data_IF_407916512782
#
_entry.id   IF_407916512782
#
_cell.length_a   1.000
_cell.length_b   1.000
_cell.length_c   1.000
_cell.angle_alpha   90.00
_cell.angle_beta   90.00
_cell.angle_gamma   90.00
#
_symmetry.space_group_name_H-M   'P 1'
#
loop_
_entity.id
_entity.type
_entity.pdbx_description
1 polymer ?
#
# COMPACT_ATOMS: atom_id res chain seq x y z
N UNK A 1 -13.63 -1.06 -4.39
CA UNK A 1 -13.74 -0.63 -3.31
C UNK A 1 -12.03 -0.07 -2.72
N UNK A 2 -12.02 1.29 -1.92
CA UNK A 2 -10.51 1.43 -1.27
C UNK A 2 -10.36 1.75 -0.15
N UNK A 3 -9.13 1.14 0.09
CA UNK A 3 -8.80 1.80 1.12
C UNK A 3 -7.57 2.48 1.56
N UNK A 4 -8.01 3.61 2.25
CA UNK A 4 -6.89 4.54 2.61
C UNK A 4 -6.32 4.40 4.38
N UNK A 5 -4.76 4.14 4.40
CA UNK A 5 -4.28 4.23 5.26
C UNK A 5 -2.88 4.77 5.96
N UNK A 6 -2.68 4.46 6.85
CA UNK A 6 -1.46 5.73 8.06
C UNK A 6 -0.65 4.59 8.46
N UNK A 7 0.87 3.95 7.85
CA UNK A 7 1.98 3.40 7.96
C UNK A 7 2.50 4.24 9.16
N UNK A 8 2.05 4.39 10.63
CA UNK A 8 2.92 5.02 11.82
C UNK A 8 4.37 5.20 12.06
N UNK A 9 5.03 5.93 11.98
CA UNK A 9 6.89 5.98 12.26
C UNK A 9 7.34 6.00 10.60
N UNK A 10 6.70 6.09 9.22
CA UNK A 10 7.50 5.96 8.02
C UNK A 10 7.58 7.42 7.70
N UNK A 11 8.61 7.91 6.87
CA UNK A 11 8.81 8.72 6.47
C UNK A 11 8.35 8.84 4.97
N UNK A 12 7.88 9.90 4.36
CA UNK A 12 7.29 9.84 2.59
C UNK A 12 8.48 9.08 1.87
N UNK A 13 9.77 8.82 1.96
CA UNK A 13 10.34 8.51 1.41
C UNK A 13 10.43 6.57 1.57
N UNK A 14 9.88 6.54 2.91
CA UNK A 14 9.98 5.35 3.15
C UNK A 14 8.75 4.04 2.23
N UNK A 15 7.62 5.14 2.13
CA UNK A 15 6.69 5.27 1.52
C UNK A 15 6.96 4.83 0.12
N UNK A 16 7.49 5.48 -0.61
CA UNK A 16 7.45 5.87 -1.64
C UNK A 16 8.47 4.16 -2.38
N UNK A 17 9.95 3.75 -1.05
CA UNK A 17 10.69 3.06 -1.41
C UNK A 17 10.12 1.66 -1.56
N UNK A 18 9.23 1.55 -0.37
CA UNK A 18 7.94 0.16 -0.01
C UNK A 18 7.34 0.06 -1.20
N UNK A 19 6.52 1.23 -1.91
CA UNK A 19 5.84 1.46 -3.03
C UNK A 19 6.55 0.57 -4.21
N UNK A 20 7.33 1.13 -4.24
CA UNK A 20 8.45 0.65 -5.66
C UNK A 20 9.09 -0.70 -5.64
N UNK A 21 9.19 -1.16 -4.23
CA UNK A 21 9.30 -2.64 -4.17
C UNK A 21 8.30 -3.54 -4.63
N UNK A 22 7.13 -3.26 -3.88
CA UNK A 22 6.13 -4.44 -4.02
C UNK A 22 5.52 -4.21 -5.51
N UNK A 23 5.63 -3.02 -6.39
CA UNK A 23 5.61 -2.40 -7.72
C UNK A 23 6.48 -3.79 -8.17
N UNK A 24 7.58 -4.04 -8.23
CA UNK A 24 8.57 -4.42 -8.78
C UNK A 24 8.39 -5.82 -8.49
N UNK A 25 8.38 -6.63 -8.01
CA UNK A 25 7.70 -7.80 -7.42
C UNK A 25 6.57 -8.34 -7.75
N UNK A 26 5.80 -7.24 -8.37
CA UNK A 26 4.47 -7.73 -9.04
C UNK A 26 3.34 -8.00 -7.99
N UNK A 27 3.60 -7.78 -6.59
CA UNK A 27 2.75 -8.16 -5.94
C UNK A 27 1.00 -7.07 -5.55
N UNK A 28 1.90 -5.76 -5.74
CA UNK A 28 0.68 -5.01 -5.96
C UNK A 28 1.42 -3.57 -6.36
N UNK A 29 0.56 -3.40 -6.92
CA UNK A 29 0.32 -1.23 -7.24
C UNK A 29 -0.36 -0.53 -6.30
N UNK A 30 0.51 0.00 -5.42
CA UNK A 30 0.26 1.18 -4.06
C UNK A 30 1.05 2.45 -4.43
N UNK A 31 0.61 3.64 -4.50
CA UNK A 31 0.91 4.30 -5.15
C UNK A 31 0.40 5.32 -3.51
N UNK A 32 1.88 6.22 -2.88
CA UNK A 32 2.03 6.98 -1.47
C UNK A 32 0.89 8.14 -2.72
N UNK A 33 -0.09 8.84 -1.60
CA UNK A 33 -0.45 10.09 -1.59
C UNK A 33 -0.72 10.79 -0.46
N UNK A 34 -0.92 12.37 -0.02
CA UNK A 34 -1.24 12.92 0.71
C UNK A 34 -2.73 13.17 1.34
N UNK A 35 -3.08 13.06 2.72
CA UNK A 35 -4.38 13.12 2.86
C UNK A 35 -3.93 14.27 4.41
N UNK A 36 -4.62 15.19 4.82
CA UNK A 36 -4.74 16.37 5.42
C UNK A 36 -2.87 16.78 6.24
N UNK A 37 -2.18 16.65 5.10
CA UNK A 37 -0.79 16.72 5.35
C UNK A 37 0.06 15.45 5.35
N UNK A 38 -0.57 14.65 5.70
CA UNK A 38 0.57 13.34 5.69
C UNK A 38 0.19 12.64 4.81
N UNK A 39 1.18 11.68 4.44
CA UNK A 39 1.32 10.66 3.65
C UNK A 39 1.08 9.79 3.79
N UNK A 40 0.25 9.02 3.10
CA UNK A 40 -0.59 7.65 3.49
C UNK A 40 -0.91 6.76 2.06
N UNK A 41 -0.90 5.40 2.22
CA UNK A 41 -1.22 4.68 1.39
C UNK A 41 -2.31 4.65 0.60
N UNK A 42 -2.79 4.44 -0.32
CA UNK A 42 -4.07 4.51 -1.14
C UNK A 42 -4.20 3.17 -2.26
N UNK A 43 -4.55 1.96 -1.57
CA UNK A 43 -5.39 0.55 -2.29
C UNK A 43 -6.34 0.70 -2.62
N UNK A 44 -6.32 -0.12 -4.26
CA UNK A 44 -7.29 0.19 -5.42
C UNK A 44 -7.96 -1.33 -4.95
N UNK A 45 -8.88 -1.78 -4.36
CA UNK A 45 -9.09 -3.51 -4.36
C UNK A 45 -10.06 -3.52 -5.83
N UNK A 46 -9.77 -3.71 -6.80
CA UNK A 46 -10.46 -3.88 -8.15
C UNK A 46 -10.59 -5.16 -8.67
N UNK A 47 -9.83 -6.31 -8.46
CA UNK A 47 -10.52 -7.26 -8.69
C UNK A 47 -11.38 -8.34 -7.57
N UNK A 48 -12.46 -8.54 -8.21
CA UNK A 48 -14.00 -9.29 -7.40
C UNK A 48 -13.17 -10.91 -7.09
N UNK A 49 -12.03 -11.32 -7.39
CA UNK A 49 -11.03 -12.50 -7.32
C UNK A 49 -10.36 -12.38 -5.60
N UNK A 50 -10.07 -11.21 -5.74
CA UNK A 50 -9.51 -10.48 -4.58
C UNK A 50 -9.36 -10.85 -3.07
N UNK A 51 -8.70 -12.10 -2.68
CA UNK A 51 -9.15 -12.64 -1.12
C UNK A 51 -8.62 -11.97 -0.21
N UNK A 52 -8.68 -12.59 1.12
CA UNK A 52 -8.54 -11.79 2.32
C UNK A 52 -6.76 -12.23 2.39
N UNK A 53 -6.42 -13.38 2.11
CA UNK A 53 -5.18 -14.02 2.17
C UNK A 53 -4.48 -13.37 1.32
N UNK A 54 -5.12 -13.01 0.43
CA UNK A 54 -4.05 -12.56 -1.21
C UNK A 54 -3.68 -10.78 -0.59
N UNK A 55 -4.84 -9.83 0.28
CA UNK A 55 -4.19 -8.79 1.15
C UNK A 55 -3.42 -9.09 2.26
N UNK A 56 -4.20 -10.23 3.27
CA UNK A 56 -2.84 -10.28 4.13
C UNK A 56 -1.39 -10.11 3.79
N UNK A 57 -0.96 -10.97 2.69
CA UNK A 57 0.46 -11.14 2.32
C UNK A 57 1.24 -9.65 1.97
N UNK A 58 0.27 -8.66 1.19
CA UNK A 58 0.47 -7.10 0.86
C UNK A 58 0.49 -6.68 1.96
N UNK A 59 -0.17 -6.92 3.06
CA UNK A 59 0.05 -5.67 4.72
C UNK A 59 1.28 -6.51 5.90
N UNK A 60 1.58 -7.80 5.02
CA UNK A 60 3.08 -8.66 6.01
C UNK A 60 4.04 -7.69 5.04
N UNK A 61 4.16 -7.08 3.75
CA UNK A 61 5.36 -6.89 3.50
C UNK A 61 5.51 -5.08 3.83
N UNK A 62 4.39 -4.66 4.87
CA UNK A 62 4.27 -3.26 5.25
C UNK A 62 5.58 -3.33 6.85
N UNK A 63 5.67 -4.47 6.97
CA UNK A 63 6.62 -4.56 8.13
C UNK A 63 7.58 -3.49 8.20
#
# INVERSE_FOLDING_TARGET
SVLVLRRKGWTSEQYQRWSDSVLERGIAFVVPSSWKGETVLRMCIVNPRTTVAGLTRIFDTLK
#
